data_IF_154762932884
#
_entry.id   IF_154762932884
#
_cell.length_a   1.000
_cell.length_b   1.000
_cell.length_c   1.000
_cell.angle_alpha   90.00
_cell.angle_beta   90.00
_cell.angle_gamma   90.00
#
_symmetry.space_group_name_H-M   'P 1'
#
loop_
_entity.id
_entity.type
_entity.pdbx_description
1 polymer ?
#
# COMPACT_ATOMS: atom_id res chain seq x y z
N UNK A 1 28.56 -9.55 2.48
CA UNK A 1 27.51 -9.38 2.28
C UNK A 1 27.13 -8.62 1.04
N UNK A 2 26.65 -9.00 0.29
CA UNK A 2 26.46 -7.64 -1.04
C UNK A 2 25.17 -7.39 -0.52
N UNK A 3 25.55 -6.05 -0.79
CA UNK A 3 24.37 -4.63 -0.43
C UNK A 3 23.53 -4.96 -1.74
N UNK A 4 22.37 -5.44 -1.54
CA UNK A 4 21.38 -5.04 -2.43
C UNK A 4 21.63 -3.95 -3.26
N UNK A 5 21.24 -3.73 -4.36
CA UNK A 5 21.11 -2.66 -5.27
C UNK A 5 19.62 -2.05 -4.70
N UNK A 6 19.43 -0.56 -4.63
CA UNK A 6 18.48 0.12 -4.10
C UNK A 6 17.14 -0.33 -4.74
N UNK A 7 17.50 -0.81 -5.79
CA UNK A 7 15.83 -1.40 -6.48
C UNK A 7 15.30 -2.35 -5.81
N UNK A 8 16.05 -3.23 -5.69
CA UNK A 8 15.80 -4.64 -4.64
C UNK A 8 15.37 -4.30 -3.47
N UNK A 9 16.04 -3.52 -2.58
CA UNK A 9 15.33 -3.11 -1.48
C UNK A 9 14.01 -2.47 -1.37
N UNK A 10 13.97 -1.94 -2.53
CA UNK A 10 12.49 -1.25 -2.59
C UNK A 10 11.56 -2.00 -2.84
N UNK A 11 11.67 -3.30 -3.63
CA UNK A 11 10.61 -4.54 -4.17
C UNK A 11 10.51 -5.40 -3.20
N UNK A 12 11.47 -5.80 -2.22
CA UNK A 12 11.29 -5.95 -1.14
C UNK A 12 10.42 -5.29 0.31
N UNK A 13 10.78 -4.54 0.27
CA UNK A 13 9.67 -3.56 1.28
C UNK A 13 8.42 -3.69 0.75
N UNK A 14 8.01 -3.21 -0.58
CA UNK A 14 6.66 -3.71 -1.29
C UNK A 14 6.28 -5.04 -0.78
N UNK A 15 6.85 -5.66 -1.43
CA UNK A 15 6.05 -7.51 -0.72
C UNK A 15 5.96 -7.58 0.18
N UNK A 16 7.00 -6.85 1.47
CA UNK A 16 6.47 -6.85 2.77
C UNK A 16 5.39 -6.41 3.23
N UNK A 17 5.23 -4.86 2.39
CA UNK A 17 3.95 -4.26 2.75
C UNK A 17 2.66 -5.07 2.40
N UNK A 18 2.63 -6.19 1.79
CA UNK A 18 1.42 -6.62 1.16
C UNK A 18 1.01 -7.74 2.11
N UNK A 19 1.60 -7.81 3.43
CA UNK A 19 1.42 -8.87 4.13
C UNK A 19 0.12 -8.39 4.82
N UNK A 20 -0.33 -9.79 5.68
CA UNK A 20 -1.64 -9.64 6.20
C UNK A 20 -2.75 -8.95 5.25
N UNK A 21 -2.29 -8.26 4.50
CA UNK A 21 -3.11 -7.90 2.96
C UNK A 21 -4.22 -8.92 2.31
N UNK A 22 -5.38 -8.26 1.52
CA UNK A 22 -6.10 -8.88 0.96
C UNK A 22 -5.44 -8.99 -0.80
N UNK A 23 -4.94 -9.79 -1.60
CA UNK A 23 -4.30 -9.08 -2.75
C UNK A 23 -4.97 -10.94 -3.44
N UNK A 24 -4.63 -10.63 -4.92
CA UNK A 24 -5.00 -11.43 -5.91
C UNK A 24 -4.05 -11.59 -6.33
N UNK A 25 -3.74 -12.81 -6.61
CA UNK A 25 -2.85 -13.60 -6.90
C UNK A 25 -3.33 -14.06 -8.46
N UNK A 26 -2.33 -13.87 -9.77
CA UNK A 26 -3.12 -14.22 -10.89
C UNK A 26 -1.69 -15.13 -11.21
N UNK A 27 -2.69 -16.50 -12.22
CA UNK A 27 -1.31 -17.50 -12.71
C UNK A 27 -1.11 -16.74 -14.12
N UNK A 28 -0.17 -17.84 -14.60
CA UNK A 28 0.19 -18.10 -15.81
C UNK A 28 -0.73 -18.56 -16.81
N UNK A 29 -1.57 -19.35 -16.05
CA UNK A 29 -2.82 -20.30 -16.74
C UNK A 29 -4.15 -19.50 -16.59
N UNK A 30 -4.16 -18.26 -16.28
CA UNK A 30 -5.46 -17.49 -16.26
C UNK A 30 -6.46 -17.84 -15.18
N UNK A 31 -6.18 -18.81 -14.16
CA UNK A 31 -6.25 -18.99 -12.90
C UNK A 31 -6.23 -17.64 -12.24
N UNK A 32 -6.72 -17.38 -11.13
CA UNK A 32 -6.70 -16.19 -9.96
C UNK A 32 -7.05 -16.98 -8.33
N UNK A 33 -6.39 -16.35 -7.20
CA UNK A 33 -6.55 -16.66 -6.03
C UNK A 33 -6.87 -15.04 -5.19
N UNK A 34 -8.23 -14.67 -5.01
CA UNK A 34 -8.00 -13.56 -3.84
C UNK A 34 -8.15 -14.09 -2.56
N UNK A 35 -6.99 -13.51 -1.61
CA UNK A 35 -7.37 -13.72 -0.37
C UNK A 35 -6.32 -13.28 0.33
N UNK A 36 -6.23 -12.83 1.81
CA UNK A 36 -5.25 -12.20 2.75
C UNK A 36 -3.73 -12.97 2.57
N UNK A 37 -2.63 -12.13 1.88
CA UNK A 37 -1.16 -12.93 2.01
C UNK A 37 -0.94 -12.98 3.09
N UNK A 38 -0.60 -13.77 3.78
CA UNK A 38 0.29 -14.29 5.14
C UNK A 38 1.86 -15.06 5.44
N UNK A 39 2.38 -15.39 3.85
CA UNK A 39 3.18 -15.37 3.83
C UNK A 39 4.26 -15.17 2.82
N UNK A 40 5.44 -15.25 2.17
CA UNK A 40 6.22 -15.43 1.03
C UNK A 40 7.48 -15.77 1.03
N UNK A 41 8.49 -16.57 0.23
CA UNK A 41 9.59 -16.49 -0.12
C UNK A 41 9.99 -15.85 -0.74
N UNK A 42 11.51 -14.62 -0.30
CA UNK A 42 11.50 -14.27 -1.35
C UNK A 42 12.68 -14.85 -2.34
N UNK A 43 13.05 -15.42 -2.18
CA UNK A 43 14.20 -16.35 -3.27
C UNK A 43 13.14 -17.16 -4.18
N UNK A 44 12.13 -17.47 -3.95
CA UNK A 44 11.31 -18.18 -4.81
C UNK A 44 9.87 -17.41 -5.32
N UNK A 45 9.39 -16.13 -4.90
CA UNK A 45 8.02 -16.06 -4.35
C UNK A 45 6.79 -17.30 -4.50
N UNK A 46 7.54 -18.07 -3.96
CA UNK A 46 6.20 -18.96 -3.03
C UNK A 46 5.56 -18.16 -2.26
N UNK A 47 4.11 -18.03 -2.29
CA UNK A 47 3.26 -17.68 -1.52
C UNK A 47 2.46 -18.29 -0.57
N UNK A 48 1.72 -18.22 0.51
CA UNK A 48 0.62 -18.54 1.53
C UNK A 48 -0.57 -17.44 1.33
N UNK A 49 -1.91 -17.83 1.01
CA UNK A 49 -3.00 -17.26 1.19
C UNK A 49 -3.85 -17.82 1.62
N UNK A 50 -4.78 -17.22 2.78
CA UNK A 50 -5.39 -17.38 4.03
C UNK A 50 -7.24 -17.17 3.28
N UNK A 51 -7.74 -17.71 3.39
CA UNK A 51 -9.44 -17.45 3.13
C UNK A 51 -9.42 -17.46 1.96
N UNK A 52 -9.09 -18.00 0.89
CA UNK A 52 -8.86 -17.72 -0.75
C UNK A 52 -10.05 -18.28 -0.93
N UNK A 53 -10.32 -17.23 -2.37
CA UNK A 53 -11.42 -17.35 -3.31
C UNK A 53 -10.74 -17.81 -4.50
N UNK A 54 -11.04 -18.47 -5.67
CA UNK A 54 -10.61 -19.50 -6.76
C UNK A 54 -11.26 -18.69 -7.55
N UNK A 55 -11.01 -18.15 -8.81
CA UNK A 55 -11.73 -17.86 -9.86
C UNK A 55 -13.35 -18.09 -9.99
N UNK A 56 -13.50 -19.85 -9.77
CA UNK A 56 -14.91 -19.81 -9.83
C UNK A 56 -15.40 -19.67 -8.50
N UNK A 57 -15.50 -18.92 -7.63
CA UNK A 57 -15.69 -18.10 -6.37
C UNK A 57 -15.95 -19.74 -5.33
N UNK A 58 -15.00 -20.69 -5.76
CA UNK A 58 -14.80 -21.76 -4.42
C UNK A 58 -13.85 -20.91 -3.37
N UNK A 59 -14.35 -21.65 -2.29
CA UNK A 59 -13.27 -20.74 -1.25
C UNK A 59 -12.39 -21.82 -0.59
N UNK A 60 -11.35 -22.04 -0.12
CA UNK A 60 -10.38 -22.42 0.26
C UNK A 60 -9.83 -22.33 1.74
N UNK A 61 -9.45 -22.54 2.91
CA UNK A 61 -8.90 -22.08 4.17
C UNK A 61 -7.34 -21.95 4.28
N UNK A 62 -6.69 -22.33 3.10
CA UNK A 62 -5.14 -21.60 2.66
C UNK A 62 -4.93 -22.12 1.42
N UNK A 63 -4.19 -21.37 0.54
CA UNK A 63 -4.02 -21.53 -0.74
C UNK A 63 -2.30 -21.76 -0.53
N UNK A 64 -1.04 -22.58 -1.03
CA UNK A 64 -0.10 -22.46 -1.40
C UNK A 64 0.06 -22.62 -2.84
N UNK A 65 0.97 -20.98 -3.19
CA UNK A 65 0.92 -20.56 -4.48
C UNK A 65 2.47 -20.84 -5.03
N UNK A 66 2.54 -21.62 -5.79
CA UNK A 66 4.31 -21.79 -6.34
C UNK A 66 4.99 -20.56 -7.30
N UNK A 67 5.64 -19.78 -6.80
CA UNK A 67 6.53 -18.68 -7.41
C UNK A 67 6.62 -18.99 -9.08
N UNK A 68 6.84 -19.67 -9.71
CA UNK A 68 6.98 -20.25 -10.22
C UNK A 68 5.86 -19.79 -11.15
N UNK A 69 4.71 -20.14 -11.28
CA UNK A 69 3.31 -19.95 -11.90
C UNK A 69 2.79 -18.49 -11.66
N UNK A 70 3.33 -17.70 -10.36
CA UNK A 70 2.63 -16.42 -10.49
C UNK A 70 2.95 -15.11 -11.86
N UNK A 71 1.82 -14.72 -12.19
CA UNK A 71 2.22 -13.45 -13.63
C UNK A 71 2.34 -12.46 -12.88
N UNK A 72 1.33 -12.01 -11.75
CA UNK A 72 0.90 -10.77 -11.11
C UNK A 72 0.85 -11.13 -9.37
N UNK A 73 0.95 -10.45 -8.92
CA UNK A 73 0.28 -9.99 -7.30
C UNK A 73 -0.07 -8.52 -7.52
N UNK A 74 -1.70 -8.56 -7.15
CA UNK A 74 -2.20 -7.14 -7.05
C UNK A 74 -3.14 -6.96 -5.54
N UNK A 75 -2.27 -5.62 -4.99
CA UNK A 75 -3.32 -5.67 -3.85
C UNK A 75 -5.07 -4.88 -4.38
N UNK A 76 -5.77 -5.57 -4.09
CA UNK A 76 -7.01 -5.25 -4.26
C UNK A 76 -7.62 -4.06 -3.23
N UNK A 77 -7.63 -4.23 -1.88
CA UNK A 77 -7.79 -2.97 -1.47
C UNK A 77 -6.97 -2.48 -0.37
N UNK A 78 -6.23 -1.65 -0.57
CA UNK A 78 -5.03 -0.61 0.04
C UNK A 78 -5.04 0.87 0.15
N UNK A 79 -4.65 1.22 1.12
CA UNK A 79 -4.59 3.49 0.20
C UNK A 79 -3.86 3.27 -0.27
N UNK A 80 -4.33 4.04 -1.42
CA UNK A 80 -3.63 4.55 -2.25
C UNK A 80 -2.72 5.89 -1.93
N UNK A 81 -2.73 5.85 -0.60
CA UNK A 81 -1.58 6.96 0.23
C UNK A 81 -0.11 7.11 -0.32
N UNK A 82 0.33 8.09 -1.32
CA UNK A 82 1.64 7.87 -1.49
C UNK A 82 1.69 8.84 -1.14
N UNK A 83 2.95 8.87 0.27
CA UNK A 83 3.54 10.40 0.66
C UNK A 83 4.09 11.41 0.44
N UNK A 84 4.98 11.45 -1.13
CA UNK A 84 5.27 12.02 -2.10
C UNK A 84 4.05 12.83 -2.55
N UNK A 85 3.34 11.93 -3.07
CA UNK A 85 1.95 12.98 -4.32
C UNK A 85 0.97 13.38 -3.41
N UNK A 86 0.98 12.71 -2.06
CA UNK A 86 -0.30 13.59 -1.45
C UNK A 86 0.62 15.00 -0.77
N UNK A 87 2.19 15.03 -0.59
CA UNK A 87 2.49 16.19 -0.32
C UNK A 87 2.55 17.04 -1.77
N UNK A 88 2.29 17.10 -2.45
CA UNK A 88 2.18 17.53 -3.90
C UNK A 88 0.77 17.96 -4.12
N UNK A 89 -0.30 16.89 -3.64
CA UNK A 89 -2.09 16.86 -3.34
C UNK A 89 -1.82 18.25 -2.48
N UNK A 90 -0.95 18.47 -0.94
CA UNK A 90 -1.43 19.68 0.01
C UNK A 90 -0.98 20.81 -0.92
N UNK A 91 0.01 21.14 -1.81
CA UNK A 91 1.15 22.30 -2.32
C UNK A 91 -0.06 22.71 -3.03
N UNK A 92 -0.67 21.78 -3.76
CA UNK A 92 -1.55 22.12 -5.50
C UNK A 92 -3.25 22.55 -4.91
N UNK A 93 -3.94 21.74 -3.94
CA UNK A 93 -5.10 21.83 -3.45
C UNK A 93 -5.62 22.37 -2.23
N UNK A 94 -4.40 21.98 -1.08
CA UNK A 94 -4.82 23.02 0.08
C UNK A 94 -4.28 23.80 0.20
N UNK A 95 -3.04 24.75 -0.63
CA UNK A 95 -2.68 25.79 -0.21
C UNK A 95 -1.66 26.00 0.67
N UNK A 96 -1.19 25.04 1.29
CA UNK A 96 0.15 24.65 2.34
C UNK A 96 1.61 24.79 1.95
N UNK A 97 2.18 25.93 2.26
CA UNK A 97 3.22 26.21 1.75
C UNK A 97 3.91 25.02 2.40
N UNK A 98 4.91 24.33 0.87
CA UNK A 98 6.53 23.52 0.90
C UNK A 98 7.12 23.60 2.27
N UNK A 99 7.41 24.50 2.84
CA UNK A 99 8.55 24.63 3.78
C UNK A 99 7.89 23.83 5.19
N UNK A 100 6.24 23.68 5.30
CA UNK A 100 5.97 23.62 6.44
C UNK A 100 5.86 21.48 6.05
N UNK A 101 5.81 20.78 4.69
CA UNK A 101 5.33 19.73 4.50
C UNK A 101 7.04 18.90 4.92
N UNK A 102 7.14 17.69 5.15
CA UNK A 102 8.63 16.89 5.57
C UNK A 102 7.73 15.53 4.65
N UNK A 103 8.47 15.13 4.00
CA UNK A 103 8.26 13.69 3.18
C UNK A 103 9.29 12.45 4.02
N UNK A 104 9.22 11.88 4.73
CA UNK A 104 9.45 10.50 5.08
C UNK A 104 9.14 9.09 4.67
N UNK A 105 9.98 9.29 3.11
CA UNK A 105 9.53 8.56 1.61
C UNK A 105 9.96 6.82 2.17
N UNK A 106 10.58 6.55 2.67
CA UNK A 106 11.33 5.36 3.46
C UNK A 106 10.18 4.45 4.27
N UNK A 107 9.30 5.86 4.97
CA UNK A 107 8.59 4.88 5.45
C UNK A 107 6.97 5.51 5.13
N UNK A 108 6.63 5.99 4.20
CA UNK A 108 5.57 6.82 3.46
C UNK A 108 4.66 7.66 4.73
N UNK A 109 5.37 8.36 5.07
CA UNK A 109 4.99 9.57 6.13
C UNK A 109 4.69 10.58 5.84
N UNK A 110 3.86 11.62 5.65
CA UNK A 110 3.85 13.14 6.00
C UNK A 110 3.91 13.66 7.09
N UNK A 111 4.61 14.72 7.48
CA UNK A 111 3.97 15.81 8.32
C UNK A 111 4.06 17.16 7.58
N UNK A 112 3.10 17.81 8.33
CA UNK A 112 2.96 18.92 8.12
C UNK A 112 2.57 20.11 9.79
N UNK A 113 3.54 20.86 9.19
CA UNK A 113 3.45 21.80 10.35
C UNK A 113 4.04 21.50 11.68
N UNK A 114 4.84 20.45 11.71
CA UNK A 114 5.45 19.76 12.83
C UNK A 114 4.32 18.97 14.14
N UNK A 115 2.87 19.34 13.56
CA UNK A 115 1.87 19.36 14.67
C UNK A 115 0.97 18.05 14.03
N UNK A 116 1.10 17.79 12.71
CA UNK A 116 -0.01 16.55 11.55
C UNK A 116 0.74 15.49 11.38
N UNK A 117 0.50 14.74 11.65
CA UNK A 117 1.25 13.45 10.89
C UNK A 117 0.41 12.53 10.08
N UNK A 118 1.01 12.04 8.90
CA UNK A 118 -0.43 11.75 8.03
C UNK A 118 0.54 10.39 7.64
N UNK A 119 -0.42 9.05 7.56
CA UNK A 119 -0.06 7.83 6.98
C UNK A 119 -1.20 7.15 6.29
N UNK A 120 -0.93 5.82 5.69
CA UNK A 120 -1.96 5.12 5.26
C UNK A 120 -3.08 4.84 6.05
N UNK A 121 -2.89 4.81 7.72
CA UNK A 121 -3.80 4.80 8.35
C UNK A 121 -4.57 5.76 8.54
N UNK A 122 -4.03 7.31 8.22
CA UNK A 122 -5.28 8.31 8.64
C UNK A 122 -4.37 9.83 8.75
N UNK A 123 -4.86 10.52 9.09
CA UNK A 123 -4.37 11.66 9.91
C UNK A 123 -4.36 11.82 11.04
N UNK A 124 -3.14 11.77 11.91
CA UNK A 124 -3.23 12.03 13.44
C UNK A 124 -2.55 13.27 13.75
N UNK A 125 -3.13 14.12 14.51
CA UNK A 125 -2.73 15.97 14.95
C UNK A 125 -4.36 16.13 15.84
N UNK A 126 -4.32 17.12 16.42
CA UNK A 126 -5.02 18.47 16.67
C UNK A 126 -5.38 19.86 15.86
N UNK A 127 -6.31 20.17 16.24
CA UNK A 127 -6.45 21.74 15.60
C UNK A 127 -6.82 22.06 14.68
N UNK A 128 -6.70 23.28 14.17
CA UNK A 128 -7.81 23.54 12.66
C UNK A 128 -7.06 23.43 11.29
N UNK A 129 -5.30 22.97 11.45
CA UNK A 129 -4.48 22.55 10.63
C UNK A 129 -4.62 20.84 10.40
N UNK A 130 -4.66 19.94 11.12
CA UNK A 130 -5.08 18.86 10.92
C UNK A 130 -7.17 18.66 11.17
N UNK A 131 -7.36 19.46 11.01
CA UNK A 131 -9.04 19.32 10.40
C UNK A 131 -8.85 19.55 9.04
N UNK A 132 -8.12 20.45 8.76
CA UNK A 132 -7.61 20.69 6.70
C UNK A 132 -7.04 19.92 6.36
N UNK A 133 -6.20 19.25 6.85
CA UNK A 133 -5.39 18.05 6.12
C UNK A 133 -6.10 16.90 6.06
N UNK A 134 -7.07 16.50 7.47
CA UNK A 134 -7.76 15.36 7.41
C UNK A 134 -9.29 15.39 6.31
N UNK A 135 -9.66 16.77 5.68
CA UNK A 135 -10.54 17.00 4.45
C UNK A 135 -9.96 16.84 3.20
N UNK A 136 -8.53 17.40 3.15
CA UNK A 136 -7.55 17.21 2.23
C UNK A 136 -6.77 15.54 1.89
N UNK A 137 -7.04 14.79 2.68
CA UNK A 137 -6.54 13.29 3.20
C UNK A 137 -7.78 12.55 2.25
N UNK A 138 -9.10 12.93 2.64
CA UNK A 138 -10.41 12.48 2.18
C UNK A 138 -10.13 12.74 0.79
N UNK A 139 -10.29 13.92 0.29
CA UNK A 139 -10.11 14.04 -0.87
C UNK A 139 -9.43 13.51 -1.92
N UNK A 140 -8.22 13.80 -1.45
CA UNK A 140 -7.09 12.69 -1.99
C UNK A 140 -7.11 11.24 -2.43
N UNK A 141 -7.60 10.40 -1.06
CA UNK A 141 -8.34 8.86 -1.60
C UNK A 141 -8.97 9.22 -2.04
N UNK A 142 -10.24 10.15 -2.91
CA UNK A 142 -11.71 10.26 -3.32
C UNK A 142 -10.86 10.20 -4.46
N UNK A 143 -10.31 10.75 -4.83
CA UNK A 143 -9.48 11.26 -6.24
C UNK A 143 -8.46 9.82 -7.26
N UNK A 144 -7.77 8.82 -6.16
CA UNK A 144 -7.68 7.83 -6.54
C UNK A 144 -8.58 6.72 -6.73
N UNK A 145 -10.02 7.04 -6.42
CA UNK A 145 -11.06 6.05 -6.76
C UNK A 145 -11.59 5.08 -5.40
N UNK A 146 -10.77 5.21 -4.22
CA UNK A 146 -11.21 5.05 -2.95
C UNK A 146 -12.45 5.10 -2.89
N UNK A 147 -14.05 4.61 -2.60
CA UNK A 147 -14.73 4.81 -1.64
C UNK A 147 -14.41 5.25 -0.37
N UNK A 148 -14.60 6.47 -0.03
CA UNK A 148 -14.43 7.04 1.35
C UNK A 148 -15.32 7.66 2.07
#
# INVERSE_FOLDING_TARGET
>A
MALAAEPSRRFVAKLNSLLDKNVVVKLNNGRYYRGKLVGFDIATLNMALEGAEDNEGKKWPIVLVGGSYVSEIILEEGSVFDAKEFAEFLVAHGNIGRHLIKVYDDINVVEVGKVVRVTESGVEGTGPMAQKVHTLYMEYLRSKGLKV
#
